data_IF_829308351965
#
_entry.id   IF_829308351965
#
_cell.length_a   1.000
_cell.length_b   1.000
_cell.length_c   1.000
_cell.angle_alpha   90.00
_cell.angle_beta   90.00
_cell.angle_gamma   90.00
#
_symmetry.space_group_name_H-M   'P 1'
#
loop_
_entity.id
_entity.type
_entity.pdbx_description
1 polymer ?
#
# COMPACT_ATOMS: atom_id res chain seq x y z
N UNK A 1 -24.72 7.49 -15.83
CA UNK A 1 -24.90 6.39 -16.13
C UNK A 1 -23.50 6.26 -15.45
N UNK A 2 -23.16 6.31 -14.26
CA UNK A 2 -21.62 6.23 -13.65
C UNK A 2 -22.17 5.60 -11.87
N UNK A 3 -21.52 4.71 -11.61
CA UNK A 3 -22.04 3.89 -10.48
C UNK A 3 -21.61 2.49 -10.07
N UNK A 4 -21.21 1.97 -10.99
CA UNK A 4 -20.74 0.60 -10.50
C UNK A 4 -19.44 0.82 -9.84
N UNK A 5 -19.18 1.20 -8.78
CA UNK A 5 -18.22 1.10 -7.79
C UNK A 5 -18.25 -0.42 -7.37
N UNK A 6 -17.61 -1.31 -8.28
CA UNK A 6 -16.98 -2.12 -7.96
C UNK A 6 -17.19 -2.66 -6.54
N UNK A 7 -18.29 -3.53 -5.47
CA UNK A 7 -17.69 -3.88 -4.30
C UNK A 7 -16.63 -4.60 -4.54
N UNK A 8 -15.57 -4.41 -4.35
CA UNK A 8 -14.18 -5.09 -4.38
C UNK A 8 -14.38 -6.55 -3.86
N UNK A 9 -14.53 -7.41 -4.66
CA UNK A 9 -14.66 -8.58 -4.02
C UNK A 9 -14.47 -9.04 -2.12
N UNK A 10 -14.97 -9.03 -1.50
CA UNK A 10 -14.87 -9.40 -0.04
C UNK A 10 -13.38 -10.53 0.48
N UNK A 11 -13.82 -11.25 -0.80
CA UNK A 11 -12.81 -12.14 -0.80
C UNK A 11 -11.17 -11.62 -1.05
N UNK A 12 -11.56 -11.10 -2.14
CA UNK A 12 -10.10 -10.45 -2.55
C UNK A 12 -9.78 -9.51 -1.44
N UNK A 13 -10.54 -8.63 -1.22
CA UNK A 13 -10.24 -7.97 -0.04
C UNK A 13 -9.23 -8.74 0.94
N UNK A 14 -9.74 -9.07 1.42
CA UNK A 14 -9.57 -9.83 2.63
C UNK A 14 -7.95 -11.31 2.61
N UNK A 15 -8.44 -11.64 1.33
CA UNK A 15 -7.44 -12.03 0.85
C UNK A 15 -5.62 -11.36 1.09
N UNK A 16 -6.05 -9.86 -0.03
CA UNK A 16 -4.91 -9.20 0.23
C UNK A 16 -4.27 -8.79 1.70
N UNK A 17 -5.18 -8.34 2.44
CA UNK A 17 -4.85 -8.10 3.38
C UNK A 17 -4.11 -9.31 4.17
N UNK A 18 -4.60 -10.96 5.11
CA UNK A 18 -4.25 -12.19 5.08
C UNK A 18 -3.21 -12.37 4.37
N UNK A 19 -2.85 -12.22 3.03
CA UNK A 19 -1.95 -12.76 2.17
C UNK A 19 -2.19 -13.92 1.99
N UNK A 20 -3.19 -14.65 2.00
CA UNK A 20 -3.70 -16.25 1.98
C UNK A 20 -5.27 -15.85 1.99
N UNK A 21 -5.41 -17.53 1.31
CA UNK A 21 -7.18 -17.63 1.21
C UNK A 21 -7.52 -17.78 2.15
N UNK A 22 -8.78 -17.62 2.77
CA UNK A 22 -9.74 -17.53 4.02
C UNK A 22 -10.93 -18.15 3.68
N UNK A 23 -11.26 -19.08 4.23
CA UNK A 23 -12.68 -20.00 4.32
C UNK A 23 -14.05 -18.90 4.34
N UNK A 24 -13.74 -17.94 5.14
CA UNK A 24 -14.93 -17.59 5.09
C UNK A 24 -14.82 -15.71 5.13
N UNK A 25 -14.94 -15.49 4.09
CA UNK A 25 -14.27 -13.93 4.10
C UNK A 25 -15.85 -13.18 4.11
N UNK A 26 -16.76 -13.75 4.22
CA UNK A 26 -18.10 -13.03 4.54
C UNK A 26 -18.45 -12.38 6.10
N UNK A 27 -17.26 -13.65 7.01
CA UNK A 27 -17.42 -12.92 8.48
C UNK A 27 -17.11 -11.84 8.90
N UNK A 28 -15.85 -11.24 7.72
CA UNK A 28 -15.00 -10.22 8.12
C UNK A 28 -16.00 -8.58 7.51
N UNK A 29 -16.00 -7.92 8.63
CA UNK A 29 -16.54 -6.21 8.68
C UNK A 29 -15.41 -5.73 7.67
N UNK A 30 -16.41 -4.58 6.63
CA UNK A 30 -15.73 -3.62 5.83
C UNK A 30 -14.90 -2.78 7.01
N UNK A 31 -15.24 -2.54 8.15
CA UNK A 31 -14.73 -1.65 9.19
C UNK A 31 -13.59 -2.42 9.30
N UNK A 32 -13.28 -3.44 10.02
CA UNK A 32 -12.17 -4.32 10.14
C UNK A 32 -11.27 -4.29 8.86
N UNK A 33 -11.85 -4.90 7.93
CA UNK A 33 -10.46 -4.65 6.70
C UNK A 33 -10.45 -3.63 6.51
N UNK A 34 -11.19 -2.52 6.71
CA UNK A 34 -10.51 -1.04 6.35
C UNK A 34 -9.80 -0.59 7.41
N UNK A 35 -9.68 -0.86 8.48
CA UNK A 35 -8.46 -0.88 9.76
C UNK A 35 -7.15 -1.12 9.19
N UNK A 36 -7.71 -2.53 8.95
CA UNK A 36 -6.07 -3.55 8.44
C UNK A 36 -5.34 -3.11 6.95
N UNK A 37 -6.41 -2.20 6.41
CA UNK A 37 -5.86 -1.51 4.87
C UNK A 37 -5.43 -0.46 5.66
N UNK A 38 -5.73 0.62 6.29
CA UNK A 38 -4.86 1.56 6.89
C UNK A 38 -3.64 1.24 7.72
N UNK A 39 -3.71 0.09 8.33
CA UNK A 39 -2.34 -0.18 9.31
C UNK A 39 -1.06 -0.88 8.14
N UNK A 40 -1.47 -1.52 7.46
CA UNK A 40 -0.63 -1.65 6.25
C UNK A 40 -0.33 -0.85 5.29
N UNK A 41 -0.79 0.06 5.03
CA UNK A 41 -0.80 1.15 4.42
C UNK A 41 -0.07 2.46 4.79
N UNK A 42 0.12 2.34 6.12
CA UNK A 42 0.75 3.30 7.25
C UNK A 42 2.22 2.34 7.09
N UNK A 43 2.20 1.70 7.47
CA UNK A 43 3.44 0.90 7.58
C UNK A 43 4.31 0.58 6.19
N UNK A 44 3.68 0.32 5.01
CA UNK A 44 4.28 0.31 3.90
C UNK A 44 5.28 2.03 3.76
N UNK A 45 4.04 3.01 4.22
CA UNK A 45 4.21 4.56 3.65
C UNK A 45 5.34 4.46 4.33
N UNK A 46 5.42 4.54 5.79
CA UNK A 46 6.48 5.07 6.57
C UNK A 46 8.21 3.90 6.36
N UNK A 47 7.84 2.98 5.25
CA UNK A 47 9.37 2.34 4.97
C UNK A 47 9.75 3.09 3.97
N UNK A 48 8.71 3.42 3.01
CA UNK A 48 9.05 4.26 1.84
C UNK A 48 9.24 5.79 2.00
N UNK A 49 8.97 6.02 2.84
CA UNK A 49 9.09 8.00 3.37
C UNK A 49 10.50 7.70 3.72
N UNK A 50 10.86 6.94 4.64
CA UNK A 50 12.26 6.79 5.51
C UNK A 50 13.09 6.31 4.58
N UNK A 51 13.04 5.41 3.13
CA UNK A 51 13.72 4.85 2.25
C UNK A 51 14.43 6.38 1.30
N UNK A 52 13.12 6.89 1.34
CA UNK A 52 13.54 7.87 0.23
C UNK A 52 14.57 9.12 0.86
N UNK A 53 14.13 9.15 1.84
CA UNK A 53 15.18 9.95 2.65
C UNK A 53 16.77 9.57 2.48
N UNK A 54 16.68 8.68 2.89
CA UNK A 54 18.02 7.76 2.56
C UNK A 54 18.15 7.86 1.41
N UNK A 55 17.70 7.53 0.22
CA UNK A 55 18.45 7.48 -1.16
C UNK A 55 18.63 8.93 -1.74
N UNK A 56 18.37 10.08 -0.94
CA UNK A 56 18.29 11.35 -1.27
C UNK A 56 19.65 11.84 -0.79
N UNK A 57 20.23 11.32 0.86
CA UNK A 57 21.43 11.91 1.25
C UNK A 57 22.57 11.43 1.69
N UNK A 58 22.59 9.74 1.08
CA UNK A 58 23.40 8.71 1.18
C UNK A 58 24.23 9.14 0.09
N UNK A 59 25.82 9.22 0.53
CA UNK A 59 26.79 9.03 -0.29
C UNK A 59 27.58 7.54 -0.88
N UNK A 60 26.58 6.43 -0.30
CA UNK A 60 27.19 5.14 -0.82
C UNK A 60 26.25 4.74 -1.55
N UNK A 61 26.59 4.25 -2.89
CA UNK A 61 26.03 3.31 -3.99
C UNK A 61 25.33 2.45 -3.85
N UNK A 62 25.70 1.54 -3.07
CA UNK A 62 25.03 0.45 -2.44
C UNK A 62 23.65 0.32 -1.84
N UNK A 63 24.00 1.54 -0.95
CA UNK A 63 22.91 1.94 0.15
C UNK A 63 21.52 2.62 -0.63
N UNK A 64 22.10 3.38 -2.01
CA UNK A 64 21.16 3.93 -3.11
C UNK A 64 20.55 3.07 -3.48
N UNK A 65 21.04 2.02 -4.20
CA UNK A 65 20.50 0.46 -4.90
C UNK A 65 19.82 -0.10 -3.95
N UNK A 66 20.00 -0.52 -2.99
CA UNK A 66 19.25 -1.29 -1.99
C UNK A 66 18.34 -0.28 -1.31
N UNK A 67 17.87 0.86 -1.33
CA UNK A 67 16.89 1.00 -0.85
C UNK A 67 15.92 1.80 -1.98
N UNK A 68 16.50 2.10 -2.98
CA UNK A 68 15.47 2.22 -4.22
C UNK A 68 15.00 0.90 -4.61
N UNK A 69 15.59 -0.33 -4.62
CA UNK A 69 14.69 -1.70 -4.52
C UNK A 69 13.69 -2.09 -3.57
N UNK A 70 13.67 -1.53 -2.40
CA UNK A 70 12.91 -1.59 -1.01
C UNK A 70 11.66 -0.94 -1.14
N UNK A 71 11.81 0.24 -1.77
CA UNK A 71 11.08 0.93 -1.91
C UNK A 71 10.49 0.46 -3.20
N UNK A 72 10.20 0.27 -4.26
CA UNK A 72 10.01 -0.36 -5.59
C UNK A 72 9.17 -1.70 -4.73
N UNK A 73 9.47 -2.36 -3.54
CA UNK A 73 8.79 -3.63 -3.01
C UNK A 73 7.50 -3.40 -2.63
N UNK A 74 8.08 -2.32 -1.50
CA UNK A 74 6.68 -1.89 -0.69
C UNK A 74 5.60 -1.15 -1.49
N UNK A 75 6.54 -0.27 -2.65
CA UNK A 75 4.70 0.27 -3.08
C UNK A 75 3.98 -0.34 -3.86
N UNK A 76 4.79 -1.39 -4.56
CA UNK A 76 3.96 -3.13 -5.16
C UNK A 76 2.73 -3.57 -4.24
N UNK A 77 3.11 -3.56 -2.99
CA UNK A 77 2.62 -4.35 -1.98
C UNK A 77 1.46 -3.14 -1.68
N UNK A 78 1.50 -1.63 -1.69
CA UNK A 78 0.92 -0.70 -1.62
C UNK A 78 -0.27 -0.67 -2.80
N UNK A 79 -0.10 -1.02 -4.24
CA UNK A 79 -0.62 -1.73 -5.66
C UNK A 79 -1.58 -1.80 -5.40
N UNK A 80 -1.11 -3.14 -4.41
CA UNK A 80 -2.01 -4.40 -4.81
C UNK A 80 -3.42 -4.21 -3.62
N UNK A 81 -3.31 -3.46 -2.77
CA UNK A 81 -4.37 -2.49 -1.68
C UNK A 81 -5.13 -1.41 -2.17
N UNK A 82 -4.59 -0.84 -3.35
CA UNK A 82 -5.32 0.57 -4.06
C UNK A 82 -7.13 -0.28 -3.98
N UNK A 83 -6.96 -1.32 -5.04
CA UNK A 83 -8.66 -1.57 -5.04
C UNK A 83 -9.30 -1.38 -4.00
N UNK A 84 -9.10 -1.40 -3.30
CA UNK A 84 -9.88 -1.84 -1.73
C UNK A 84 -10.08 -0.45 -1.03
N UNK A 85 -9.38 0.52 -1.38
CA UNK A 85 -8.54 1.88 -0.69
C UNK A 85 -10.12 3.00 -0.72
N UNK A 86 -10.45 3.79 0.83
CA UNK A 86 -10.96 5.06 0.59
C UNK A 86 -10.49 5.79 0.36
N UNK A 87 -11.28 7.32 0.45
CA UNK A 87 -10.36 8.33 0.08
C UNK A 87 -9.31 8.83 0.65
N UNK A 88 -9.24 8.11 2.36
CA UNK A 88 -7.95 8.94 2.64
C UNK A 88 -6.98 8.03 2.54
N UNK A 89 -7.07 6.57 2.51
CA UNK A 89 -5.91 5.91 2.06
C UNK A 89 -5.64 5.63 0.62
N UNK A 90 -6.48 6.27 -0.24
CA UNK A 90 -5.81 7.16 -1.67
C UNK A 90 -4.82 7.90 -1.34
N UNK A 91 -5.52 9.06 -0.68
CA UNK A 91 -4.19 10.59 -0.33
C UNK A 91 -3.10 9.67 -0.01
N UNK A 92 -2.81 9.09 1.03
CA UNK A 92 -1.59 8.81 1.17
C UNK A 92 -0.66 7.84 0.13
N UNK A 93 -1.22 7.36 -0.74
CA UNK A 93 -0.88 6.24 -2.09
C UNK A 93 -0.45 7.51 -2.96
N UNK A 94 -1.03 8.66 -3.29
CA UNK A 94 -0.83 9.60 -3.98
C UNK A 94 0.57 10.20 -3.29
N UNK A 95 0.74 10.42 -2.28
CA UNK A 95 1.57 11.08 -1.42
C UNK A 95 3.21 10.40 -1.67
N UNK A 96 2.87 8.84 -1.88
CA UNK A 96 4.04 7.87 -2.15
C UNK A 96 4.54 8.54 -3.75
N UNK A 97 3.23 8.13 -4.35
CA UNK A 97 3.28 8.10 -5.66
C UNK A 97 4.02 9.59 -6.42
N UNK A 98 3.69 10.78 -5.56
CA UNK A 98 4.54 11.71 -5.61
C UNK A 98 5.65 12.02 -5.46
N UNK A 99 6.48 11.18 -3.88
CA UNK A 99 8.09 11.38 -3.53
C UNK A 99 8.89 10.57 -3.99
N UNK A 100 8.30 9.70 -4.69
CA UNK A 100 8.94 8.93 -5.74
C UNK A 100 9.35 9.50 -6.92
N UNK A 101 9.17 10.41 -7.55
CA UNK A 101 9.20 11.01 -8.62
C UNK A 101 10.53 11.57 -8.55
N UNK A 102 11.02 11.88 -6.69
CA UNK A 102 12.25 12.15 -6.78
C UNK A 102 12.96 11.86 -6.64
N UNK A 103 13.25 10.29 -6.92
CA UNK A 103 14.12 9.46 -6.57
C UNK A 103 14.35 8.81 -8.38
#
# INVERSE_FOLDING_TARGET
>A
MFGWRNKANKAEWAEAIYQKKIAHPENESDEKLSRLTTFMLEQHYRIIMESIQIVLSTKYADTRTSRTKLIHQHYLEIQKLKPFCNKEQLAMIQEVESAMKGI
#
